data_IF_998752703880
#
_entry.id   IF_998752703880
#
_cell.length_a   1.000
_cell.length_b   1.000
_cell.length_c   1.000
_cell.angle_alpha   90.00
_cell.angle_beta   90.00
_cell.angle_gamma   90.00
#
_symmetry.space_group_name_H-M   'P 1'
#
loop_
_entity.id
_entity.type
_entity.pdbx_description
1 polymer ?
#
# COMPACT_ATOMS: atom_id res chain seq x y z
N UNK A 1 -11.47 -45.67 1.52
CA UNK A 1 -10.16 -44.61 0.96
C UNK A 1 -10.74 -42.94 0.82
N UNK A 2 -11.03 -41.98 2.20
CA UNK A 2 -11.70 -41.03 1.92
C UNK A 2 -10.56 -39.97 1.23
N UNK A 3 -11.14 -39.47 0.17
CA UNK A 3 -9.68 -37.96 -0.70
C UNK A 3 -9.32 -37.13 0.79
N UNK A 4 -8.45 -37.02 0.51
CA UNK A 4 -7.74 -36.47 1.15
C UNK A 4 -7.72 -34.36 0.83
N UNK A 5 -8.38 -34.04 1.86
CA UNK A 5 -8.59 -32.97 1.92
C UNK A 5 -7.59 -31.99 1.71
N UNK A 6 -7.86 -31.58 0.56
CA UNK A 6 -7.49 -29.72 0.24
C UNK A 6 -7.35 -29.23 1.79
N UNK A 7 -6.02 -28.53 2.22
CA UNK A 7 -6.12 -27.93 3.09
C UNK A 7 -7.32 -26.28 3.05
N UNK A 8 -7.94 -26.12 3.91
CA UNK A 8 -9.38 -24.71 3.70
C UNK A 8 -8.00 -24.13 3.95
N UNK A 9 -7.71 -23.32 2.41
CA UNK A 9 -7.09 -21.74 2.85
C UNK A 9 -8.10 -20.64 3.16
N UNK A 10 -8.19 -20.20 4.02
CA UNK A 10 -8.84 -19.65 5.08
C UNK A 10 -8.83 -18.39 3.84
N UNK A 11 -9.71 -17.52 3.30
CA UNK A 11 -9.38 -16.89 1.79
C UNK A 11 -9.83 -15.97 2.74
N UNK A 12 -10.14 -15.40 4.16
CA UNK A 12 -9.89 -14.31 4.76
C UNK A 12 -8.78 -13.60 5.34
N UNK A 13 -7.67 -14.25 5.21
CA UNK A 13 -6.25 -14.31 5.55
C UNK A 13 -5.35 -14.43 4.38
N UNK A 14 -6.25 -13.84 3.32
CA UNK A 14 -4.99 -13.69 1.89
C UNK A 14 -3.70 -12.62 2.57
N UNK A 15 -2.34 -13.50 2.23
CA UNK A 15 -1.34 -12.06 2.89
C UNK A 15 -0.66 -12.29 1.38
N UNK A 16 -0.03 -11.44 1.07
CA UNK A 16 0.58 -10.92 -0.12
C UNK A 16 2.29 -10.42 0.10
N UNK A 17 3.42 -11.03 -0.78
CA UNK A 17 4.80 -11.12 -0.43
C UNK A 17 4.86 -9.55 -1.44
N UNK A 18 6.23 -9.20 -0.42
CA UNK A 18 6.99 -7.84 -1.51
C UNK A 18 6.82 -8.17 -3.12
N UNK A 19 7.05 -9.13 -3.43
CA UNK A 19 7.37 -9.82 -4.72
C UNK A 19 6.24 -9.52 -5.77
N UNK A 20 4.83 -10.21 -5.07
CA UNK A 20 3.39 -10.29 -5.68
C UNK A 20 3.24 -8.97 -5.54
N UNK A 21 3.31 -8.21 -4.50
CA UNK A 21 2.82 -6.52 -4.52
C UNK A 21 3.53 -6.22 -5.95
N UNK A 22 4.61 -6.05 -5.62
CA UNK A 22 5.38 -5.46 -6.91
C UNK A 22 4.96 -5.68 -8.16
N UNK A 23 4.73 -6.71 -8.87
CA UNK A 23 4.27 -7.54 -9.89
C UNK A 23 3.11 -7.20 -10.28
N UNK A 24 1.76 -7.53 -8.85
CA UNK A 24 0.48 -6.69 -8.86
C UNK A 24 0.72 -4.67 -9.81
N UNK A 25 1.51 -4.09 -9.45
CA UNK A 25 1.92 -3.04 -9.64
C UNK A 25 2.15 -2.93 -10.96
N UNK A 26 3.40 -4.01 -11.25
CA UNK A 26 3.26 -4.01 -12.84
C UNK A 26 2.29 -4.28 -13.61
N UNK A 27 1.10 -5.38 -13.24
CA UNK A 27 0.40 -5.76 -14.23
C UNK A 27 -0.81 -3.89 -13.94
N UNK A 28 -0.81 -3.52 -12.99
CA UNK A 28 -1.44 -2.12 -12.96
C UNK A 28 -0.53 -1.17 -13.55
N UNK A 29 0.28 -0.95 -13.81
CA UNK A 29 0.87 -0.23 -14.80
C UNK A 29 0.91 -0.72 -16.29
N UNK A 30 1.12 -1.34 -16.61
CA UNK A 30 1.11 -2.26 -18.00
C UNK A 30 -0.32 -2.00 -18.54
N UNK A 31 -1.75 -2.22 -17.42
CA UNK A 31 -2.96 -1.74 -18.00
C UNK A 31 -2.96 -0.22 -18.15
N UNK A 32 -2.63 0.83 -17.19
CA UNK A 32 -2.61 2.04 -17.24
C UNK A 32 -1.99 2.35 -18.63
N UNK A 33 -0.69 2.21 -18.89
CA UNK A 33 -0.54 2.92 -19.86
C UNK A 33 -0.61 2.36 -20.96
N UNK A 34 -1.21 1.32 -21.58
CA UNK A 34 -1.86 0.40 -22.69
C UNK A 34 -3.34 1.56 -22.94
N UNK A 35 -3.89 1.87 -21.86
CA UNK A 35 -4.77 3.24 -22.09
C UNK A 35 -4.15 4.72 -22.07
N UNK A 36 -2.80 4.83 -22.22
CA UNK A 36 -2.12 6.41 -22.11
C UNK A 36 -2.76 6.81 -21.07
N UNK A 37 -2.79 6.39 -19.55
CA UNK A 37 -2.65 7.11 -18.50
C UNK A 37 -1.81 6.61 -17.76
N UNK A 38 -0.88 8.03 -16.79
CA UNK A 38 -0.12 7.61 -16.31
C UNK A 38 -0.60 8.28 -14.85
N UNK A 39 -0.55 7.31 -13.59
CA UNK A 39 -1.08 8.03 -12.27
C UNK A 39 -0.43 7.99 -11.04
N UNK A 40 -0.56 8.32 -10.45
CA UNK A 40 0.37 8.57 -8.79
C UNK A 40 -0.44 8.65 -8.10
N UNK A 41 -0.16 7.54 -6.99
CA UNK A 41 -0.85 7.28 -6.18
C UNK A 41 0.12 7.48 -4.35
N UNK A 42 -0.47 7.24 -3.30
CA UNK A 42 0.10 7.56 -2.20
C UNK A 42 0.04 6.31 -1.16
N UNK A 43 0.75 5.57 -0.58
CA UNK A 43 0.84 4.04 -0.36
C UNK A 43 0.80 4.11 1.61
N UNK A 44 0.19 3.96 1.98
CA UNK A 44 0.15 3.91 3.60
C UNK A 44 0.25 2.03 3.86
N UNK A 45 0.87 2.00 5.50
CA UNK A 45 0.61 0.87 5.91
C UNK A 45 1.58 0.11 5.64
N UNK A 46 1.04 -1.20 5.32
CA UNK A 46 1.56 -3.03 5.68
C UNK A 46 2.05 -2.90 4.13
N UNK A 47 1.61 -2.16 3.53
CA UNK A 47 2.42 -1.82 1.95
C UNK A 47 3.69 -1.56 1.74
N UNK A 48 4.14 -0.46 2.70
CA UNK A 48 5.26 0.21 2.62
C UNK A 48 5.99 -0.56 4.10
N UNK A 49 5.79 -1.10 4.66
CA UNK A 49 6.09 -1.85 6.07
C UNK A 49 6.81 -2.57 4.85
N UNK A 50 5.98 -3.36 3.65
CA UNK A 50 6.84 -4.98 2.74
C UNK A 50 7.24 -4.31 1.87
N UNK A 51 6.92 -3.45 1.38
CA UNK A 51 7.92 -3.40 -0.28
C UNK A 51 9.20 -2.11 0.15
N UNK A 52 8.98 -1.41 0.67
CA UNK A 52 10.17 -0.11 0.92
C UNK A 52 10.79 -0.26 2.44
N UNK A 53 10.47 0.01 3.39
CA UNK A 53 10.99 -1.07 4.93
C UNK A 53 11.64 -2.18 5.38
N UNK A 54 10.77 -3.06 4.85
CA UNK A 54 11.50 -4.42 4.40
C UNK A 54 11.19 -4.31 5.95
N UNK A 55 10.25 -3.99 6.91
CA UNK A 55 9.71 -4.67 8.29
C UNK A 55 8.96 -5.78 8.41
N UNK A 56 8.29 -5.97 7.18
CA UNK A 56 7.26 -6.93 7.47
C UNK A 56 7.78 -8.03 5.66
N UNK A 57 7.11 -9.45 6.12
CA UNK A 57 7.38 -10.25 5.15
C UNK A 57 5.62 -10.47 4.00
N UNK A 58 5.20 -9.79 4.46
CA UNK A 58 3.64 -9.47 3.96
C UNK A 58 2.96 -8.56 4.50
N UNK A 59 1.78 -8.72 3.34
CA UNK A 59 0.61 -7.88 4.31
C UNK A 59 -0.89 -8.21 3.57
N UNK A 60 -2.07 -7.82 3.75
CA UNK A 60 -3.34 -7.71 3.24
C UNK A 60 -3.91 -7.32 2.18
N UNK A 61 -3.47 -5.81 2.09
CA UNK A 61 -3.88 -5.33 1.34
C UNK A 61 -2.91 -3.84 1.39
N UNK A 62 -3.55 -2.98 0.20
CA UNK A 62 -2.69 -1.63 -0.17
C UNK A 62 -3.67 -0.46 0.35
N UNK A 63 -3.53 0.09 1.35
CA UNK A 63 -4.32 1.42 1.44
C UNK A 63 -3.49 2.90 0.83
N UNK A 64 -4.12 3.47 0.44
CA UNK A 64 -4.02 4.63 -0.61
C UNK A 64 -4.66 6.00 -0.73
N UNK A 65 -4.36 7.12 -1.29
CA UNK A 65 -4.98 7.90 -1.25
C UNK A 65 -4.26 8.50 -2.94
N UNK A 66 -4.91 9.17 -3.63
CA UNK A 66 -4.12 10.14 -4.47
C UNK A 66 -5.17 9.50 -6.19
N UNK A 67 -5.08 10.22 -7.40
CA UNK A 67 -5.94 10.03 -8.52
C UNK A 67 -7.23 9.51 -8.26
N UNK A 68 -7.88 10.24 -7.15
CA UNK A 68 -9.40 10.30 -7.25
C UNK A 68 -10.20 10.52 -8.53
N UNK A 69 -10.01 11.72 -9.21
CA UNK A 69 -10.88 11.78 -10.61
C UNK A 69 -10.57 10.42 -11.64
N UNK A 70 -9.46 9.64 -11.33
CA UNK A 70 -8.89 8.37 -12.27
C UNK A 70 -9.46 7.31 -11.47
N UNK A 71 -10.46 7.43 -10.17
CA UNK A 71 -10.64 6.13 -9.31
C UNK A 71 -11.29 5.17 -10.23
N UNK A 72 -11.85 5.18 -11.47
CA UNK A 72 -12.46 4.29 -12.22
C UNK A 72 -11.14 3.20 -12.81
N UNK A 73 -10.18 4.18 -13.25
CA UNK A 73 -9.29 3.60 -13.86
C UNK A 73 -8.58 2.76 -12.92
N UNK A 74 -8.17 2.79 -12.11
CA UNK A 74 -7.50 2.09 -10.91
C UNK A 74 -8.02 0.98 -10.62
N UNK A 75 -9.19 1.19 -10.76
CA UNK A 75 -10.31 0.13 -9.92
C UNK A 75 -10.05 -0.59 -10.86
N UNK A 76 -9.96 -0.57 -12.09
CA UNK A 76 -10.34 -1.98 -13.58
C UNK A 76 -8.70 -2.46 -13.58
N UNK A 77 -7.58 -1.35 -13.08
CA UNK A 77 -6.10 -1.77 -13.34
C UNK A 77 -5.96 -2.88 -12.26
N UNK A 78 -6.59 -2.66 -11.16
CA UNK A 78 -6.60 -3.51 -9.74
C UNK A 78 -7.53 -4.74 -10.06
N UNK A 79 -8.12 -5.06 -10.60
CA UNK A 79 -8.86 -5.67 -11.17
C UNK A 79 -8.12 -6.59 -11.99
N UNK A 80 -7.37 -5.84 -13.02
CA UNK A 80 -7.07 -6.51 -14.30
C UNK A 80 -5.25 -7.07 -13.29
N UNK A 81 -4.67 -6.72 -12.37
CA UNK A 81 -3.47 -7.23 -11.79
C UNK A 81 -4.37 -8.41 -10.70
N UNK A 82 -5.26 -8.11 -10.28
CA UNK A 82 -6.08 -9.29 -9.24
C UNK A 82 -6.01 -10.48 -10.68
N UNK A 83 -6.96 -10.36 -11.44
CA UNK A 83 -6.82 -11.70 -12.41
C UNK A 83 -5.51 -11.84 -13.23
N UNK A 84 -4.34 -11.34 -13.43
CA UNK A 84 -3.28 -12.05 -13.86
C UNK A 84 -2.19 -12.24 -12.89
N UNK A 85 -2.70 -12.05 -11.77
CA UNK A 85 -1.62 -12.67 -10.22
C UNK A 85 -2.24 -14.01 -10.14
N UNK A 86 -1.01 -14.77 -9.72
CA UNK A 86 -1.21 -16.17 -9.78
C UNK A 86 -1.62 -15.79 -7.79
N UNK A 87 -1.53 -14.80 -6.82
CA UNK A 87 -1.74 -14.35 -5.84
C UNK A 87 -3.22 -14.65 -5.47
N UNK A 88 -3.35 -14.86 -4.74
CA UNK A 88 -4.65 -15.12 -3.70
C UNK A 88 -5.10 -13.70 -2.91
N UNK A 89 -5.20 -12.65 -4.17
CA UNK A 89 -6.14 -11.08 -3.33
C UNK A 89 -6.97 -11.22 -2.58
N UNK A 90 -7.58 -10.67 -1.92
CA UNK A 90 -8.62 -10.36 -0.83
C UNK A 90 -8.96 -9.49 -2.12
N UNK A 91 -10.57 -9.61 -2.25
CA UNK A 91 -11.80 -8.40 -2.87
C UNK A 91 -11.23 -7.05 -2.56
N UNK A 92 -10.76 -6.11 -1.42
CA UNK A 92 -10.69 -5.08 -1.21
C UNK A 92 -8.76 -4.58 -0.76
N UNK A 93 -7.97 -5.64 -1.76
CA UNK A 93 -6.72 -5.89 -1.66
C UNK A 93 -6.17 -4.57 -2.07
N UNK A 94 -6.88 -3.78 -2.71
CA UNK A 94 -6.44 -2.18 -2.77
C UNK A 94 -7.32 -1.72 -2.77
N UNK A 95 -7.27 -0.38 -1.90
CA UNK A 95 -8.46 -0.07 -1.16
C UNK A 95 -8.26 1.14 -1.05
N UNK A 96 -9.02 2.41 -1.35
CA UNK A 96 -8.64 3.70 -1.16
C UNK A 96 -9.36 4.45 0.31
N UNK A 97 -10.04 3.73 1.07
CA UNK A 97 -10.83 4.20 2.24
C UNK A 97 -10.24 4.97 2.99
N UNK A 98 -9.22 5.28 2.88
CA UNK A 98 -8.40 6.32 3.73
C UNK A 98 -8.60 7.43 3.31
N UNK A 99 -8.87 8.18 2.25
CA UNK A 99 -9.14 9.31 1.24
C UNK A 99 -10.43 9.92 2.13
N UNK A 100 -11.42 9.21 2.77
CA UNK A 100 -12.29 9.69 3.07
C UNK A 100 -12.39 10.09 4.35
N UNK A 101 -10.72 10.32 5.01
CA UNK A 101 -10.55 10.63 6.15
C UNK A 101 -9.36 11.53 5.95
N UNK A 102 -9.22 12.67 4.88
CA UNK A 102 -8.30 12.81 4.33
C UNK A 102 -9.40 14.55 3.96
N UNK A 103 -9.20 15.45 4.56
CA UNK A 103 -9.90 16.78 3.98
C UNK A 103 -8.42 17.17 2.95
N UNK A 104 -9.38 17.98 1.68
CA UNK A 104 -8.37 18.49 0.71
C UNK A 104 -7.17 18.83 1.22
N UNK A 105 -7.21 20.20 1.88
CA UNK A 105 -5.82 20.98 2.39
C UNK A 105 -4.95 20.08 3.06
N UNK A 106 -4.78 19.05 4.13
CA UNK A 106 -4.24 18.04 4.17
C UNK A 106 -3.95 16.93 3.21
N UNK A 107 -4.54 16.71 2.52
CA UNK A 107 -4.02 15.52 0.83
C UNK A 107 -3.05 16.01 0.48
N UNK A 108 -3.40 17.94 -0.29
CA UNK A 108 -2.20 18.14 -0.83
C UNK A 108 -0.77 18.10 0.04
N UNK A 109 -0.92 18.63 1.25
CA UNK A 109 0.00 18.72 2.10
C UNK A 109 0.82 17.36 2.60
N UNK A 110 -0.04 16.15 2.37
CA UNK A 110 0.58 15.12 2.61
C UNK A 110 1.30 14.64 0.72
N UNK A 111 0.54 15.23 -0.15
CA UNK A 111 0.94 15.05 -1.40
C UNK A 111 2.40 16.01 -1.25
N UNK A 112 2.84 16.60 -1.43
CA UNK A 112 4.01 17.60 -1.38
C UNK A 112 5.27 16.99 -0.47
N UNK A 113 4.85 16.70 0.83
CA UNK A 113 5.60 15.93 1.95
C UNK A 113 6.15 14.56 1.29
N UNK A 114 5.05 13.71 0.43
CA UNK A 114 5.77 12.75 -0.16
C UNK A 114 6.64 12.99 -0.91
N UNK A 115 6.74 13.90 -2.32
CA UNK A 115 7.31 13.89 -3.31
C UNK A 115 8.95 14.56 -2.47
N UNK A 116 8.91 15.36 -1.94
CA UNK A 116 10.23 15.86 -0.68
C UNK A 116 10.77 14.40 0.19
N UNK A 117 10.11 13.58 0.71
CA UNK A 117 10.68 12.52 1.18
C UNK A 117 11.11 11.45 -0.28
N UNK A 118 10.07 11.41 -1.38
CA UNK A 118 10.99 10.66 -2.59
C UNK A 118 11.12 9.23 -2.10
N UNK A 119 10.13 8.61 -1.02
CA UNK A 119 10.04 7.24 -0.82
C UNK A 119 9.46 6.35 -1.60
N UNK A 120 9.63 6.56 -2.94
CA UNK A 120 9.16 5.75 -3.99
C UNK A 120 9.18 3.57 -3.64
N UNK A 121 7.93 3.26 -4.10
CA UNK A 121 7.55 1.81 -3.60
C UNK A 121 7.96 1.01 -5.47
N UNK A 122 7.17 1.90 -5.90
CA UNK A 122 7.44 1.26 -7.59
C UNK A 122 6.87 2.55 -8.45
N UNK A 123 8.01 2.59 -9.50
CA UNK A 123 7.79 3.46 -10.59
C UNK A 123 7.88 2.56 -11.73
N UNK A 124 7.02 2.92 -12.52
CA UNK A 124 7.13 2.43 -14.28
C UNK A 124 5.98 3.67 -14.72
N UNK A 125 5.99 3.99 -16.12
CA UNK A 125 4.86 4.21 -17.09
C UNK A 125 3.57 3.27 -16.72
N UNK A 126 2.45 4.60 -16.69
CA UNK A 126 1.13 4.03 -15.97
C UNK A 126 1.32 3.79 -14.64
N UNK A 127 2.36 3.98 -13.99
CA UNK A 127 1.75 3.83 -11.97
C UNK A 127 3.34 4.54 -11.35
N UNK A 128 3.05 5.58 -10.54
CA UNK A 128 3.77 5.65 -9.41
C UNK A 128 3.32 5.77 -8.62
N UNK A 129 4.11 5.06 -7.44
CA UNK A 129 3.39 5.22 -6.07
C UNK A 129 4.70 5.35 -5.25
N UNK A 130 4.18 6.70 -4.19
CA UNK A 130 4.75 7.19 -3.27
C UNK A 130 4.76 6.59 -1.94
N UNK A 131 5.60 6.17 -1.09
CA UNK A 131 5.16 6.11 0.57
C UNK A 131 4.61 7.13 1.05
N UNK A 132 3.76 7.63 2.22
CA UNK A 132 3.26 8.64 2.64
C UNK A 132 4.40 9.10 3.67
N UNK A 133 4.33 10.40 3.89
CA UNK A 133 5.17 10.61 4.89
C UNK A 133 5.29 9.89 6.32
N UNK A 134 7.15 10.09 6.78
CA UNK A 134 7.12 8.97 7.81
C UNK A 134 6.35 9.61 9.24
N UNK A 135 6.16 10.66 9.03
CA UNK A 135 5.48 11.25 10.72
C UNK A 135 3.45 11.10 10.39
N UNK A 136 3.14 11.16 9.32
CA UNK A 136 1.71 10.24 8.91
C UNK A 136 1.76 9.10 9.37
N UNK A 137 2.57 8.61 9.07
CA UNK A 137 2.45 6.91 8.96
C UNK A 137 2.77 6.33 10.60
N UNK A 138 3.70 6.98 11.04
CA UNK A 138 3.68 6.82 13.20
C UNK A 138 2.62 7.45 13.47
N UNK A 139 2.02 8.39 13.07
CA UNK A 139 0.84 9.09 14.05
C UNK A 139 -0.48 7.75 13.83
N UNK A 140 -0.80 7.53 12.69
CA UNK A 140 -1.37 6.31 12.32
C UNK A 140 -0.93 4.94 13.23
N UNK A 141 -0.04 4.62 13.12
CA UNK A 141 0.12 3.74 14.10
C UNK A 141 0.32 3.95 15.68
N UNK A 142 0.83 5.13 15.88
CA UNK A 142 0.71 5.06 17.64
C UNK A 142 -0.78 5.79 18.22
N UNK A 143 -1.63 6.36 17.49
CA UNK A 143 -3.25 6.36 17.45
C UNK A 143 -4.07 4.79 17.57
N UNK A 144 -3.28 4.08 16.57
CA UNK A 144 -3.95 2.09 16.64
C UNK A 144 -3.42 2.12 18.10
N UNK A 145 -2.23 2.19 18.42
CA UNK A 145 -2.21 1.37 19.67
C UNK A 145 -2.58 1.41 21.09
N UNK A 146 -3.36 2.85 20.89
CA UNK A 146 -4.55 3.25 21.79
C UNK A 146 -5.94 2.24 21.77
N UNK A 147 -6.20 1.78 20.39
CA UNK A 147 -7.47 1.71 20.04
C UNK A 147 -7.81 -0.01 20.51
N UNK A 148 -9.08 -0.48 20.46
CA UNK A 148 -9.25 -1.84 20.78
C UNK A 148 -9.14 -2.83 19.34
N UNK A 149 -8.68 -2.48 18.53
CA UNK A 149 -8.49 -2.86 17.22
C UNK A 149 -6.91 -3.08 16.45
N UNK A 150 -6.07 -2.84 17.91
CA UNK A 150 -4.28 -2.69 17.90
C UNK A 150 -4.16 -4.34 17.26
N UNK A 151 -3.47 -4.19 16.60
CA UNK A 151 -2.68 -5.35 15.92
C UNK A 151 -1.30 -5.73 16.58
N UNK A 152 -0.72 -7.10 16.43
CA UNK A 152 0.24 -7.33 17.16
C UNK A 152 1.85 -6.93 16.54
N UNK A 153 1.93 -6.54 15.24
CA UNK A 153 2.90 -5.31 14.52
C UNK A 153 2.93 -4.49 14.65
N UNK A 154 1.67 -3.20 15.18
CA UNK A 154 1.41 -2.18 15.12
C UNK A 154 2.89 -1.68 15.98
N UNK A 155 3.23 -1.81 16.98
CA UNK A 155 4.17 -1.55 17.88
C UNK A 155 5.60 -1.21 16.92
N UNK A 156 5.93 -2.68 16.56
CA UNK A 156 6.97 -2.82 15.57
C UNK A 156 6.85 -2.28 14.12
N UNK A 157 5.86 -1.65 13.53
CA UNK A 157 5.53 -0.71 12.44
C UNK A 157 5.62 0.94 13.12
N UNK A 158 5.07 1.39 14.19
CA UNK A 158 5.33 2.24 14.32
C UNK A 158 6.92 2.74 15.08
N UNK A 159 7.75 1.54 15.59
CA UNK A 159 9.30 1.67 15.89
C UNK A 159 9.86 2.47 14.25
N UNK A 160 9.45 1.19 13.12
CA UNK A 160 9.94 1.21 12.02
C UNK A 160 10.11 2.76 11.39
N UNK A 161 8.98 2.96 11.47
CA UNK A 161 8.50 5.03 11.19
C UNK A 161 9.13 5.76 11.83
N UNK A 162 9.20 5.37 12.95
CA UNK A 162 10.49 6.88 14.54
C UNK A 162 11.23 6.53 13.83
N UNK A 163 12.28 5.90 14.11
CA UNK A 163 13.60 5.31 12.67
C UNK A 163 13.96 6.16 11.54
N UNK A 164 12.74 6.09 10.85
CA UNK A 164 12.59 7.00 9.38
C UNK A 164 12.57 8.71 10.02
N UNK A 165 11.74 8.78 11.28
CA UNK A 165 11.74 10.31 11.04
C UNK A 165 13.15 10.63 11.82
N UNK A 166 13.95 9.98 12.64
CA UNK A 166 15.13 10.50 13.27
C UNK A 166 16.19 10.03 11.77
N UNK A 167 16.28 9.56 11.16
CA UNK A 167 17.08 8.94 10.18
C UNK A 167 17.94 10.43 9.52
N UNK A 168 18.78 10.47 9.57
CA UNK A 168 19.89 12.11 9.25
C UNK A 168 20.32 12.52 7.98
N UNK A 169 19.94 10.89 7.13
CA UNK A 169 20.14 11.07 5.53
C UNK A 169 18.58 10.99 5.29
N UNK A 170 17.93 11.20 5.41
CA UNK A 170 16.35 11.81 5.23
C UNK A 170 16.53 12.84 5.53
N UNK A 171 16.97 14.20 5.63
CA UNK A 171 17.02 15.71 5.82
C UNK A 171 18.17 16.29 4.89
N UNK A 172 18.69 15.68 3.45
CA UNK A 172 19.25 16.44 2.72
C UNK A 172 19.08 15.59 1.22
#
# INVERSE_FOLDING_TARGET
MAPAGRPYLDRSRAIVSRDQLLLAFQYMADYLYGQGVNLTIYVAGGAVNTIYLRSRHSTGDVDFFGSNEQSRQLKDASKYAQRHSESQFRANWFNNSMSLFLGRAMEQDLIGASHHQNAILFGKSGLTVYGVPWEYALCGKTDRLTKPNKRPYDTADAVAYLCKCVDPSAAY
#
